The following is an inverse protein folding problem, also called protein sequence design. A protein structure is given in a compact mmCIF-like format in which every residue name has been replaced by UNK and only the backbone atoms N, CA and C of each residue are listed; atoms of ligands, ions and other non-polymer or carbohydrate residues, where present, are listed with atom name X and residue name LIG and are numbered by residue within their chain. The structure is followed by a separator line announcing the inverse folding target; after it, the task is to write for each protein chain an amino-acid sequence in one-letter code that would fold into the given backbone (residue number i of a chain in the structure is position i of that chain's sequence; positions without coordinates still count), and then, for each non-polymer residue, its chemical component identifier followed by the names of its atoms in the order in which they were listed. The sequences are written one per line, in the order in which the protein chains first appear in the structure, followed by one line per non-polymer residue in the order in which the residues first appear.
data_IF_412145814081
#
_entry.id   IF_412145814081
#
_cell.length_a   1.000
_cell.length_b   1.000
_cell.length_c   1.000
_cell.angle_alpha   90.00
_cell.angle_beta   90.00
_cell.angle_gamma   90.00
#
_symmetry.space_group_name_H-M   'P 1'
#
loop_
_entity.id
_entity.type
_entity.pdbx_description
1 polymer ?
#
# COMPACT_ATOMS: atom_id res chain seq x y z
N UNK A 1 7.67 14.14 18.83
CA UNK A 1 8.33 14.01 17.54
C UNK A 1 7.12 13.95 16.64
N UNK A 2 7.12 14.26 15.16
CA UNK A 2 6.27 13.77 14.06
C UNK A 2 6.39 12.50 13.88
N UNK A 3 5.68 11.93 13.61
CA UNK A 3 5.91 10.56 12.51
C UNK A 3 5.78 10.66 11.08
N UNK A 4 6.83 9.82 10.56
CA UNK A 4 6.53 9.59 9.27
C UNK A 4 5.56 8.90 8.98
N UNK A 5 4.74 9.47 7.50
CA UNK A 5 3.26 9.26 7.45
C UNK A 5 3.47 8.32 6.28
N UNK A 6 2.99 7.16 5.97
CA UNK A 6 3.26 6.02 4.69
C UNK A 6 1.86 5.92 4.55
N UNK A 7 1.30 6.08 2.89
CA UNK A 7 0.22 5.52 2.81
C UNK A 7 0.43 4.74 1.33
N UNK A 8 -0.03 3.60 1.66
CA UNK A 8 0.52 2.53 0.40
C UNK A 8 -0.82 2.37 -0.50
N UNK A 9 -1.08 2.64 -1.46
CA UNK A 9 -1.97 2.85 -2.85
C UNK A 9 -2.26 1.62 -3.25
N UNK A 10 -3.37 0.97 -4.03
CA UNK A 10 -3.09 -0.13 -5.44
C UNK A 10 -4.77 0.16 -5.49
N UNK A 11 -5.00 -0.65 -7.02
CA UNK A 11 -6.27 -0.13 -7.29
C UNK A 11 -7.93 -0.09 -6.12
N UNK A 12 -7.82 -1.44 -5.87
CA UNK A 12 -8.78 -1.81 -4.26
C UNK A 12 -8.41 -1.85 -3.26
N UNK A 13 -7.41 -1.51 -2.58
CA UNK A 13 -7.27 -1.73 -1.40
C UNK A 13 -7.37 -3.11 -0.69
N UNK A 14 -7.63 -4.21 -1.15
CA UNK A 14 -7.93 -5.32 -0.91
C UNK A 14 -6.57 -6.26 -0.52
N UNK A 15 -5.82 -5.94 -1.67
CA UNK A 15 -4.76 -6.89 -1.99
C UNK A 15 -3.65 -6.33 -1.57
N UNK A 16 -2.66 -5.46 -2.58
CA UNK A 16 -1.92 -5.44 -2.72
C UNK A 16 -1.26 -3.88 -1.73
N UNK A 17 -1.91 -3.21 -1.90
CA UNK A 17 -1.83 -2.18 -0.56
C UNK A 17 -1.58 -2.83 1.09
N UNK A 18 -2.95 -3.21 1.04
CA UNK A 18 -3.00 -4.11 2.19
C UNK A 18 -1.92 -4.71 2.55
N UNK A 19 -1.09 -6.05 1.88
CA UNK A 19 0.24 -6.55 2.21
C UNK A 19 0.67 -5.49 2.32
N UNK A 20 1.39 -4.77 1.79
CA UNK A 20 2.41 -3.92 2.09
C UNK A 20 2.26 -2.98 3.22
N UNK A 21 0.76 -2.86 3.63
CA UNK A 21 0.85 -1.75 5.03
C UNK A 21 1.17 -3.12 5.94
N UNK A 22 0.83 -4.37 6.11
CA UNK A 22 0.69 -5.41 7.28
C UNK A 22 2.24 -5.89 7.47
N UNK A 23 3.10 -6.06 6.17
CA UNK A 23 4.49 -6.69 5.89
C UNK A 23 5.33 -5.30 6.65
N UNK A 24 4.91 -4.08 6.00
CA UNK A 24 6.15 -2.53 6.71
C UNK A 24 5.35 -3.08 8.22
N UNK A 25 4.18 -2.59 8.33
CA UNK A 25 3.97 -2.53 9.92
C UNK A 25 4.52 -3.69 10.78
N UNK A 26 4.88 -4.70 10.24
CA UNK A 26 5.61 -5.53 11.13
C UNK A 26 7.04 -6.03 11.04
N UNK A 27 7.60 -5.15 9.97
CA UNK A 27 8.60 -4.86 9.76
C UNK A 27 9.23 -3.51 11.03
N UNK A 28 8.76 -2.56 11.50
CA UNK A 28 8.78 -1.31 12.11
C UNK A 28 8.36 -1.74 13.48
N UNK A 29 7.83 -2.82 13.86
CA UNK A 29 7.49 -3.60 14.75
C UNK A 29 8.49 -3.84 15.63
N UNK A 30 9.12 -5.08 14.35
CA UNK A 30 10.06 -6.03 14.95
C UNK A 30 11.44 -4.78 15.42
N UNK A 31 11.16 -3.81 14.58
CA UNK A 31 13.14 -3.22 14.50
C UNK A 31 12.45 -2.10 15.99
N UNK A 32 11.47 -1.97 16.58
CA UNK A 32 11.35 -1.08 17.54
C UNK A 32 11.18 0.24 16.99
N UNK A 33 10.43 0.40 16.11
CA UNK A 33 9.98 1.58 15.06
C UNK A 33 8.88 2.30 15.24
N UNK A 34 7.99 1.58 15.96
CA UNK A 34 6.61 1.39 15.90
C UNK A 34 5.96 3.21 16.38
N UNK A 35 6.86 3.61 17.34
CA UNK A 35 6.40 5.37 17.58
C UNK A 35 6.95 6.27 16.38
N UNK A 36 7.86 5.81 15.36
CA UNK A 36 8.62 6.73 14.32
C UNK A 36 7.46 6.67 13.23
N UNK A 37 6.98 5.72 13.32
CA UNK A 37 6.04 5.71 11.79
C UNK A 37 4.15 5.89 11.96
N UNK A 38 3.15 6.30 11.27
CA UNK A 38 1.89 6.41 10.93
C UNK A 38 1.91 5.01 9.87
N UNK A 39 1.67 4.41 9.47
CA UNK A 39 1.16 3.42 7.99
C UNK A 39 -0.57 3.09 7.84
N UNK A 40 -0.86 3.24 6.80
CA UNK A 40 -2.04 3.14 6.38
C UNK A 40 -2.19 2.78 4.93
N UNK A 41 -3.39 2.29 4.21
CA UNK A 41 -3.44 2.13 2.50
C UNK A 41 -4.73 2.60 2.29
N UNK A 42 -5.19 2.54 0.84
CA UNK A 42 -6.48 3.16 0.40
C UNK A 42 -6.35 2.80 -1.37
N UNK A 43 -7.37 3.00 -1.57
CA UNK A 43 -7.66 2.66 -3.34
C UNK A 43 -7.54 3.71 -4.23
N UNK A 44 -7.33 3.67 -5.10
CA UNK A 44 -7.53 4.54 -6.66
C UNK A 44 -9.14 4.22 -6.51
N UNK A 45 -9.79 3.47 -6.29
CA UNK A 45 -11.30 3.03 -7.11
C UNK A 45 -12.07 3.32 -5.82
N UNK A 46 -13.59 3.38 -6.26
CA UNK A 46 -14.28 3.03 -5.30
C UNK A 46 -14.68 1.23 -5.46
N UNK A 47 -14.27 0.77 -5.92
CA UNK A 47 -15.09 -0.50 -6.38
C UNK A 47 -15.45 -1.32 -4.69
N UNK A 48 -14.12 -1.64 -3.92
CA UNK A 48 -14.21 -2.06 -3.01
C UNK A 48 -14.19 -1.45 -1.33
N UNK A 49 -14.67 -0.35 -1.74
CA UNK A 49 -15.15 0.60 -0.85
C UNK A 49 -15.67 0.20 0.40
N UNK A 50 -15.31 0.08 1.67
CA UNK A 50 -16.05 -1.03 3.11
C UNK A 50 -15.70 -2.23 2.70
N UNK A 51 -14.89 -3.04 1.78
CA UNK A 51 -15.06 -4.83 1.94
C UNK A 51 -13.63 -4.36 3.03
N UNK A 52 -13.61 -5.63 3.47
CA UNK A 52 -12.42 -6.18 4.34
C UNK A 52 -11.25 -6.63 2.77
N UNK A 53 -9.75 -6.87 4.10
CA UNK A 53 -8.46 -7.42 3.23
C UNK A 53 -9.18 -8.69 2.53
N UNK A 54 -8.56 -8.93 1.33
CA UNK A 54 -9.09 -10.02 0.47
C UNK A 54 -8.74 -11.10 0.91
N UNK A 55 -9.13 -12.68 0.72
CA UNK A 55 -9.04 -13.60 1.74
C UNK A 55 -7.75 -14.16 1.24
N UNK A 56 -6.86 -14.25 0.07
CA UNK A 56 -5.72 -14.39 -0.29
C UNK A 56 -4.89 -13.89 0.49
N UNK A 57 -4.72 -12.91 0.73
CA UNK A 57 -3.35 -11.25 1.53
C UNK A 57 -3.65 -12.05 2.57
N UNK A 58 -4.91 -12.26 3.21
CA UNK A 58 -5.16 -12.40 5.01
C UNK A 58 -4.43 -14.05 4.71
N UNK A 59 -4.79 -14.79 3.73
CA UNK A 59 -3.91 -15.76 4.43
C UNK A 59 -2.43 -16.25 4.20
N UNK A 60 -1.93 -15.62 3.24
CA UNK A 60 -0.75 -15.60 2.57
C UNK A 60 -0.22 -14.71 4.31
N UNK A 61 -0.44 -13.87 4.61
CA UNK A 61 0.28 -12.78 6.19
C UNK A 61 0.17 -13.88 6.76
N UNK A 62 -0.86 -14.78 7.03
CA UNK A 62 -1.10 -15.97 8.54
C UNK A 62 0.17 -16.73 8.04
N UNK A 63 0.20 -17.52 6.78
CA UNK A 63 1.41 -18.52 6.47
C UNK A 63 2.33 -18.12 6.62
N UNK A 64 3.35 -16.56 6.54
CA UNK A 64 4.17 -15.82 6.74
C UNK A 64 4.57 -15.54 8.21
N UNK A 65 3.36 -15.79 8.79
CA UNK A 65 3.28 -15.51 10.42
C UNK A 65 3.15 -13.75 10.79
N UNK A 66 2.90 -13.24 9.94
CA UNK A 66 2.26 -11.87 10.07
C UNK A 66 1.20 -11.45 10.66
N UNK A 67 1.15 -10.61 11.43
CA UNK A 67 -0.28 -10.54 12.07
C UNK A 67 -0.83 -9.24 11.07
N UNK A 68 -2.39 -9.43 10.68
CA UNK A 68 -3.01 -8.81 9.82
C UNK A 68 -4.70 -8.02 10.64
N UNK A 69 -4.95 -7.24 10.54
CA UNK A 69 -5.78 -6.63 11.33
C UNK A 69 -6.96 -6.29 10.49
N UNK A 70 -8.19 -5.11 10.98
CA UNK A 70 -9.07 -5.65 10.45
C UNK A 70 -9.53 -4.06 9.31
N UNK A 71 -8.18 -3.80 8.84
CA UNK A 71 -8.30 -2.56 7.76
C UNK A 71 -9.49 -2.65 6.59
N UNK A 72 -10.25 -2.06 6.16
CA UNK A 72 -11.42 -1.84 5.47
C UNK A 72 -11.28 -0.61 4.10
N UNK A 73 -11.51 -1.37 2.99
CA UNK A 73 -10.81 -0.45 1.95
C UNK A 73 -11.81 0.93 1.78
N UNK A 74 -10.93 2.00 1.40
CA UNK A 74 -11.13 3.39 0.97
C UNK A 74 -10.52 3.97 0.54
N UNK A 75 -11.19 5.07 -0.38
CA UNK A 75 -10.76 5.41 -1.45
C UNK A 75 -9.64 6.74 -0.66
N UNK A 76 -8.42 6.68 -1.97
CA UNK A 76 -7.67 8.00 -1.49
C UNK A 76 -8.27 9.29 -1.51
N UNK A 77 -7.99 10.44 -0.83
CA UNK A 77 -8.62 11.69 -1.26
C UNK A 77 -7.58 12.71 -1.47
N UNK A 78 -8.18 13.75 -2.02
CA UNK A 78 -6.99 14.98 -2.62
C UNK A 78 -5.94 15.69 -0.96
N UNK A 79 -6.77 15.68 0.15
CA UNK A 79 -6.18 16.14 1.21
C UNK A 79 -5.17 15.39 1.31
N UNK A 80 -4.93 14.37 1.25
CA UNK A 80 -4.16 13.03 1.49
C UNK A 80 -2.49 13.44 1.23
N UNK A 81 -2.71 14.39 0.21
CA UNK A 81 -1.05 14.37 -0.31
C UNK A 81 -0.42 15.27 1.00
N UNK A 82 -1.31 16.00 1.64
CA UNK A 82 -0.30 16.97 2.57
C UNK A 82 -0.11 16.34 3.80
N UNK A 83 -0.94 15.34 4.53
CA UNK A 83 -1.21 14.85 5.54
C UNK A 83 -0.02 13.03 5.65
N UNK A 84 0.28 12.34 4.16
CA UNK A 84 1.40 11.82 4.15
C UNK A 84 2.35 12.19 3.96
N UNK A 85 4.18 11.39 4.07
CA UNK A 85 5.34 12.19 3.86
C UNK A 85 5.38 11.41 2.40
N UNK A 86 5.29 9.97 2.51
CA UNK A 86 5.10 9.38 1.35
C UNK A 86 3.52 8.32 0.89
N UNK A 87 3.27 8.73 -0.56
CA UNK A 87 2.59 7.91 -1.11
C UNK A 87 2.66 7.15 -1.99
N UNK A 88 2.67 5.89 -1.95
CA UNK A 88 3.34 4.50 -2.77
C UNK A 88 2.30 3.29 -3.32
N UNK A 89 2.41 3.89 -4.32
CA UNK A 89 2.13 2.69 -5.79
C UNK A 89 2.38 1.68 -5.71
N UNK A 90 1.12 0.78 -6.49
CA UNK A 90 2.16 -0.77 -6.61
C UNK A 90 3.07 -0.88 -8.19
N UNK A 91 2.01 0.18 -8.74
CA UNK A 91 2.40 -0.54 -10.80
C UNK A 91 2.09 0.79 -11.08
N UNK A 92 2.34 1.77 -12.52
CA UNK A 92 2.20 2.74 -13.20
C UNK A 92 0.86 3.04 -13.35
N UNK A 93 -0.02 2.14 -13.15
CA UNK A 93 -1.63 2.29 -13.18
C UNK A 93 -1.85 2.86 -11.75
N UNK A 94 -1.99 2.62 -11.13
CA UNK A 94 -2.04 3.35 -9.97
C UNK A 94 -1.23 4.67 -9.74
N UNK A 95 -0.08 5.14 -10.23
CA UNK A 95 0.41 6.00 -9.50
C UNK A 95 -0.17 6.83 -10.89
N UNK A 96 -0.76 6.93 -12.19
CA UNK A 96 -1.62 7.64 -13.16
C UNK A 96 -2.22 7.87 -12.50
N UNK A 97 -3.46 7.18 -11.56
CA UNK A 97 -4.94 7.17 -10.92
C UNK A 97 -4.42 8.36 -9.48
N UNK A 98 -3.35 7.91 -9.14
CA UNK A 98 -2.90 8.55 -7.82
C UNK A 98 -2.76 10.44 -8.46
N UNK A 99 -2.00 10.39 -9.72
CA UNK A 99 -1.74 12.18 -10.02
C UNK A 99 -3.06 12.79 -10.63
N UNK A 100 -3.88 11.92 -10.98
CA UNK A 100 -5.27 12.22 -11.45
C UNK A 100 -5.97 12.56 -10.37
N UNK A 101 -6.33 11.94 -9.12
CA UNK A 101 -7.16 12.26 -7.61
C UNK A 101 -6.17 13.29 -7.62
N UNK A 102 -4.77 13.53 -7.34
CA UNK A 102 -4.05 14.34 -6.32
C UNK A 102 -3.78 15.60 -6.47
N UNK A 103 -4.28 15.75 -7.81
CA UNK A 103 -3.84 16.64 -9.15
C UNK A 103 -2.45 16.93 -9.76
N UNK A 104 -1.77 16.05 -9.39
CA UNK A 104 -0.01 16.45 -9.20
C UNK A 104 0.62 15.85 -8.15
N UNK A 105 2.05 16.31 -8.47
CA UNK A 105 3.03 15.78 -7.34
C UNK A 105 3.69 16.78 -7.23
N UNK A 106 3.75 17.81 -6.67
CA UNK A 106 4.62 19.11 -6.06
C UNK A 106 5.78 18.92 -5.50
N UNK A 107 5.61 18.08 -4.36
CA UNK A 107 6.26 17.91 -3.61
C UNK A 107 7.20 16.32 -3.57
N UNK A 108 7.47 15.47 -4.61
CA UNK A 108 7.56 15.07 -5.05
C UNK A 108 7.59 13.43 -4.16
N UNK A 109 6.20 13.29 -3.57
CA UNK A 109 5.80 12.27 -2.48
C UNK A 109 5.48 11.06 -3.20
N UNK A 110 5.00 10.91 -4.50
CA UNK A 110 4.56 9.69 -5.37
C UNK A 110 5.50 9.13 -5.90
N UNK A 111 5.62 7.45 -5.54
CA UNK A 111 6.14 6.84 -5.87
C UNK A 111 5.77 5.26 -5.94
N UNK A 112 6.71 4.41 -6.75
CA UNK A 112 5.92 3.01 -6.67
C UNK A 112 6.88 2.27 -5.49
N UNK A 113 6.63 1.05 -5.23
CA UNK A 113 7.08 0.44 -3.76
C UNK A 113 8.42 -0.33 -4.46
N UNK A 114 8.54 -0.66 -5.68
CA UNK A 114 9.62 -0.87 -6.38
C UNK A 114 10.66 0.59 -6.65
N UNK A 115 10.80 1.54 -6.35
CA UNK A 115 11.39 2.18 -6.37
C UNK A 115 12.50 2.51 -5.59
N UNK A 116 12.03 1.97 -4.29
CA UNK A 116 12.90 1.81 -3.23
C UNK A 116 13.85 0.54 -3.09
N UNK A 117 13.95 0.02 -4.00
CA UNK A 117 14.57 -1.08 -4.84
C UNK A 117 15.09 -0.93 -5.93
N UNK A 118 16.10 -2.63 -6.12
CA UNK A 118 17.12 -2.28 -6.71
C UNK A 118 16.02 -2.75 -8.64
N UNK A 119 14.88 -2.80 -8.23
CA UNK A 119 13.82 -2.78 -9.23
C UNK A 119 12.96 -1.68 -9.56
N UNK A 120 13.91 -0.60 -9.61
CA UNK A 120 13.00 0.79 -9.88
C UNK A 120 12.63 0.59 -10.86
N UNK A 121 11.15 1.16 -11.34
CA UNK A 121 10.19 1.15 -12.11
C UNK A 121 9.19 -0.17 -12.55
N UNK A 122 10.10 -1.18 -12.03
CA UNK A 122 9.10 -1.90 -11.79
C UNK A 122 7.75 -1.97 -11.55
N UNK A 123 6.89 -2.91 -11.54
CA UNK A 123 5.29 -3.19 -10.70
C UNK A 123 5.31 -4.32 -10.28
N UNK A 124 4.56 -4.19 -9.15
CA UNK A 124 4.40 -4.96 -8.13
C UNK A 124 3.19 -6.32 -8.93
N UNK A 125 3.35 -7.32 -9.16
CA UNK A 125 2.16 -8.17 -9.64
C UNK A 125 0.37 -8.02 -9.28
N UNK A 126 -0.02 -8.03 -9.35
CA UNK A 126 -1.49 -7.90 -8.88
C UNK A 126 -2.32 -9.19 -9.15
N UNK A 127 -2.18 -9.95 -7.91
CA UNK A 127 -3.28 -11.06 -7.46
C UNK A 127 -4.44 -11.41 -8.21
N UNK A 128 -5.17 -10.36 -8.37
CA UNK A 128 -6.40 -10.03 -8.46
C UNK A 128 -6.83 -10.81 -10.53
N UNK A 129 -5.39 -10.31 -11.34
CA UNK A 129 -5.03 -10.45 -12.33
C UNK A 129 -4.11 -12.00 -12.72
N UNK A 130 -3.32 -12.26 -11.83
CA UNK A 130 -2.60 -13.70 -11.73
C UNK A 130 -3.25 -14.35 -11.17
N UNK A 131 -3.71 -14.14 -9.99
CA UNK A 131 -4.14 -15.06 -8.85
C UNK A 131 -2.90 -15.49 -8.12
N UNK A 132 -1.89 -15.21 -8.29
CA UNK A 132 -0.66 -15.83 -7.33
C UNK A 132 -0.40 -14.77 -6.34
N UNK A 133 -0.48 -14.88 -5.46
CA UNK A 133 -0.46 -14.02 -3.94
C UNK A 133 1.10 -14.39 -3.31
N UNK A 134 1.39 -15.80 -4.00
CA UNK A 134 2.41 -15.73 -3.49
C UNK A 134 3.66 -14.55 -3.80
N UNK A 135 3.58 -14.45 -5.69
CA UNK A 135 4.55 -13.94 -6.36
C UNK A 135 4.33 -12.22 -5.61
N UNK A 136 3.06 -11.91 -5.61
CA UNK A 136 2.61 -10.93 -4.94
C UNK A 136 3.27 -10.09 -3.62
N UNK A 137 3.41 -11.12 -2.76
CA UNK A 137 4.47 -11.14 -1.39
C UNK A 137 6.15 -11.00 -1.51
N UNK A 138 6.24 -12.07 -2.70
CA UNK A 138 7.70 -11.35 -3.15
C UNK A 138 8.07 -10.49 -3.83
N UNK A 139 7.12 -9.96 -4.18
CA UNK A 139 7.46 -8.54 -5.09
C UNK A 139 7.73 -7.54 -4.36
#
# INVERSE_FOLDING_TARGET
MEKIKVLFICHGNICRSTMAQYVFQNLIDRHNLTDQFYIDSAATSREEIGNPIHHGTRRKLKEVGIPCGDHRARQLQKWEYDEFDYLIGMDSMNIRNMMRILGGDPKGKVSKLLDFTERTGQDIADPWYTGNFDRTYED
#
